data_IF_246914714120
#
_entry.id   IF_246914714120
#
_cell.length_a   1.000
_cell.length_b   1.000
_cell.length_c   1.000
_cell.angle_alpha   90.00
_cell.angle_beta   90.00
_cell.angle_gamma   90.00
#
_symmetry.space_group_name_H-M   'P 1'
#
loop_
_entity.id
_entity.type
_entity.pdbx_description
1 polymer ?
#
# COMPACT_ATOMS: atom_id res chain seq x y z
N UNK A 1 -15.86 -8.96 3.67
CA UNK A 1 -15.26 -8.99 5.07
C UNK A 1 -13.71 -8.48 5.16
N UNK A 2 -13.02 -9.99 4.57
CA UNK A 2 -11.54 -9.79 4.83
C UNK A 2 -10.95 -9.37 3.83
N UNK A 3 -11.99 -8.71 3.17
CA UNK A 3 -10.29 -7.36 2.29
C UNK A 3 -10.33 -6.22 2.74
N UNK A 4 -11.67 -5.72 3.40
CA UNK A 4 -11.65 -4.62 4.36
C UNK A 4 -10.87 -4.61 5.01
N UNK A 5 -10.86 -5.85 6.42
CA UNK A 5 -10.69 -6.25 6.86
C UNK A 5 -8.86 -5.96 6.81
N UNK A 6 -8.04 -6.52 5.72
CA UNK A 6 -6.62 -6.52 5.59
C UNK A 6 -6.42 -5.46 4.97
N UNK A 7 -7.07 -4.01 3.95
CA UNK A 7 -6.93 -3.23 3.75
C UNK A 7 -6.63 -2.07 5.31
N UNK A 8 -7.74 -2.46 6.00
CA UNK A 8 -7.59 -1.94 7.51
C UNK A 8 -6.20 -2.03 7.65
N UNK A 9 -5.89 -3.12 8.20
CA UNK A 9 -4.75 -3.66 9.04
C UNK A 9 -3.51 -3.21 8.46
N UNK A 10 -3.18 -3.24 6.87
CA UNK A 10 -2.46 -2.87 5.67
C UNK A 10 -2.51 -1.15 5.87
N UNK A 11 -2.98 -0.59 6.34
CA UNK A 11 -3.18 1.13 6.40
C UNK A 11 -2.43 1.28 7.69
N UNK A 12 -3.25 0.73 8.40
CA UNK A 12 -3.14 1.56 10.35
C UNK A 12 -1.72 0.61 10.91
N UNK A 13 -1.57 -0.39 10.44
CA UNK A 13 -0.38 -1.37 11.50
C UNK A 13 0.78 -1.54 10.35
N UNK A 14 0.85 -2.00 9.27
CA UNK A 14 1.84 -2.91 8.27
C UNK A 14 2.64 -2.08 8.09
N UNK A 15 1.84 -0.31 7.06
CA UNK A 15 2.28 0.48 6.30
C UNK A 15 3.65 1.04 6.90
N UNK A 16 3.08 1.69 8.52
CA UNK A 16 3.92 2.16 9.82
C UNK A 16 5.25 1.24 10.29
N UNK A 17 4.91 0.24 10.17
CA UNK A 17 5.34 -0.54 11.04
C UNK A 17 6.55 -1.09 9.87
N UNK A 18 6.36 -0.68 8.55
CA UNK A 18 7.57 -1.05 7.52
C UNK A 18 8.73 0.08 8.00
N UNK A 19 9.99 -0.35 8.08
CA UNK A 19 11.47 0.45 7.61
C UNK A 19 11.01 0.79 6.88
N UNK A 20 11.71 2.17 6.79
CA UNK A 20 12.10 3.79 5.77
C UNK A 20 10.67 3.37 5.01
N UNK A 21 9.46 3.62 5.64
CA UNK A 21 8.69 4.08 5.07
C UNK A 21 8.19 5.65 4.77
N UNK A 22 8.54 5.80 3.34
CA UNK A 22 8.55 7.74 3.00
C UNK A 22 7.18 7.89 2.47
N UNK A 23 6.48 7.37 2.56
CA UNK A 23 4.88 7.12 1.71
C UNK A 23 4.80 6.34 0.35
N UNK A 24 3.66 5.95 0.12
CA UNK A 24 3.75 4.73 -1.07
C UNK A 24 3.67 5.79 -2.50
N UNK A 25 4.50 5.60 -3.30
CA UNK A 25 4.74 6.28 -4.97
C UNK A 25 2.94 6.61 -5.80
N UNK A 26 3.23 7.46 -6.12
CA UNK A 26 1.74 7.37 -6.81
C UNK A 26 2.41 6.99 -8.70
N UNK A 27 2.92 6.94 -8.81
CA UNK A 27 3.62 6.45 -10.29
C UNK A 27 3.08 5.17 -10.27
N UNK A 28 3.23 4.32 -9.18
CA UNK A 28 2.72 2.82 -8.84
C UNK A 28 1.24 2.45 -9.28
N UNK A 29 0.82 3.59 -9.63
CA UNK A 29 -0.75 3.37 -10.33
C UNK A 29 -0.69 3.04 -11.38
N UNK A 30 -1.61 2.20 -12.07
CA UNK A 30 -1.71 2.18 -13.52
C UNK A 30 -2.98 2.89 -14.10
N UNK A 31 -2.60 3.10 -15.27
CA UNK A 31 -3.60 3.49 -16.05
C UNK A 31 -5.17 3.50 -16.21
N UNK A 32 -5.04 2.03 -15.99
CA UNK A 32 -6.74 1.46 -15.10
C UNK A 32 -7.04 1.62 -14.06
N UNK A 33 -6.38 2.60 -13.42
CA UNK A 33 -6.65 2.86 -11.65
C UNK A 33 -6.33 1.67 -10.93
N UNK A 34 -5.08 0.73 -11.67
CA UNK A 34 -5.24 -0.47 -10.38
C UNK A 34 -3.93 0.05 -9.73
N UNK A 35 -3.45 -0.27 -8.62
CA UNK A 35 -2.28 0.03 -7.73
C UNK A 35 -1.69 -1.19 -6.99
N UNK A 36 -0.63 -1.08 -7.50
CA UNK A 36 0.68 -2.29 -7.29
C UNK A 36 2.01 -2.36 -6.34
N UNK A 37 1.82 -2.56 -5.16
CA UNK A 37 2.87 -2.34 -4.24
C UNK A 37 3.55 -3.56 -3.74
N UNK A 38 4.45 -3.56 -3.99
CA UNK A 38 5.95 -4.70 -3.25
C UNK A 38 6.12 -4.41 -2.10
N UNK A 39 5.90 -5.62 -0.92
CA UNK A 39 6.08 -5.50 0.36
C UNK A 39 7.53 -6.28 0.82
N UNK A 40 8.65 -5.89 0.71
CA UNK A 40 9.71 -6.75 0.84
C UNK A 40 9.59 -8.11 2.18
N UNK A 41 9.20 -7.17 3.39
CA UNK A 41 9.16 -8.67 4.19
C UNK A 41 7.39 -8.47 4.75
N UNK A 42 7.59 -9.87 5.01
CA UNK A 42 5.99 -9.96 5.84
C UNK A 42 5.87 -10.10 6.94
N UNK A 43 7.05 -9.72 7.93
CA UNK A 43 7.22 -8.91 9.01
C UNK A 43 6.60 -8.39 9.74
N UNK A 44 6.38 -7.51 8.26
CA UNK A 44 5.14 -6.06 8.86
C UNK A 44 3.86 -6.52 9.47
N UNK A 45 3.87 -7.56 9.41
CA UNK A 45 2.07 -7.79 9.94
C UNK A 45 2.28 -8.48 11.72
N UNK A 46 1.68 -7.81 12.49
CA UNK A 46 1.88 -8.38 13.78
C UNK A 46 1.41 -10.21 14.19
N UNK A 47 0.72 -10.05 13.06
CA UNK A 47 0.24 -11.62 13.08
C UNK A 47 1.08 -12.87 13.01
N UNK A 48 2.79 -11.93 12.29
CA UNK A 48 3.42 -13.30 12.19
C UNK A 48 4.47 -13.14 13.42
N UNK A 49 4.60 -14.15 14.28
CA UNK A 49 5.43 -14.61 15.73
C UNK A 49 6.86 -14.56 14.47
N UNK A 50 7.72 -13.69 15.75
CA UNK A 50 9.20 -13.60 15.24
C UNK A 50 10.03 -15.15 15.26
N UNK A 51 9.22 -16.01 16.57
CA UNK A 51 9.81 -17.08 17.33
C UNK A 51 10.10 -17.90 15.99
N UNK A 52 8.97 -18.03 14.91
CA UNK A 52 8.99 -19.45 14.01
C UNK A 52 9.31 -18.72 12.44
N UNK A 53 9.74 -17.98 12.09
CA UNK A 53 9.97 -16.90 10.98
C UNK A 53 11.37 -17.68 10.71
N UNK A 54 11.47 -18.88 9.99
CA UNK A 54 12.70 -19.78 9.15
C UNK A 54 12.71 -18.98 7.99
N UNK A 55 12.18 -18.43 6.87
CA UNK A 55 12.00 -17.78 5.74
C UNK A 55 11.27 -16.38 5.58
N UNK A 56 12.06 -15.53 5.39
CA UNK A 56 11.54 -14.01 5.28
C UNK A 56 10.99 -14.35 3.60
N UNK A 57 9.85 -13.87 2.88
CA UNK A 57 9.65 -13.81 1.94
C UNK A 57 8.75 -12.48 1.83
N UNK A 58 9.41 -12.05 0.96
CA UNK A 58 8.07 -10.49 0.01
C UNK A 58 6.92 -10.90 -0.63
N UNK A 59 5.96 -10.12 -0.90
CA UNK A 59 5.13 -9.94 -1.16
C UNK A 59 4.29 -8.76 -1.95
N UNK A 60 3.80 -8.85 -2.54
CA UNK A 60 3.09 -7.96 -3.91
C UNK A 60 1.55 -8.02 -3.40
N UNK A 61 1.20 -6.76 -3.24
CA UNK A 61 -0.43 -6.48 -3.21
C UNK A 61 -0.97 -5.95 -4.61
N UNK A 62 -1.81 -5.87 -5.31
CA UNK A 62 -2.54 -5.33 -6.18
C UNK A 62 -3.84 -5.06 -5.79
N UNK A 63 -4.28 -3.38 -4.94
CA UNK A 63 -5.39 -2.83 -5.07
C UNK A 63 -5.71 -2.54 -6.40
N UNK A 64 -7.03 -3.84 -7.01
CA UNK A 64 -7.77 -3.62 -7.91
C UNK A 64 -8.88 -2.30 -8.02
N UNK A 65 -9.51 -1.48 -8.35
CA UNK A 65 -10.76 -0.54 -8.05
C UNK A 65 -11.33 -0.50 -9.42
N UNK A 66 -12.73 0.14 -9.35
CA UNK A 66 -13.36 0.62 -10.11
C UNK A 66 -12.75 1.96 -10.86
N UNK A 67 -12.04 3.00 -10.42
CA UNK A 67 -11.57 3.63 -10.71
C UNK A 67 -11.18 3.89 -12.63
N UNK A 68 -11.70 4.55 -13.81
CA UNK A 68 -11.34 4.72 -15.33
C UNK A 68 -10.17 5.33 -15.34
N UNK A 69 -9.54 6.03 -14.82
CA UNK A 69 -8.27 7.12 -14.35
C UNK A 69 -7.24 7.15 -13.50
N UNK A 70 -5.90 7.46 -13.41
CA UNK A 70 -5.05 7.40 -12.49
C UNK A 70 -5.09 8.32 -11.76
N UNK A 71 -5.67 9.64 -12.16
CA UNK A 71 -6.56 10.31 -10.89
C UNK A 71 -7.22 10.50 -10.31
N UNK A 72 -8.75 9.37 -10.97
CA UNK A 72 -9.70 8.94 -9.51
C UNK A 72 -9.16 7.95 -8.58
N UNK A 73 -8.25 7.21 -9.66
CA UNK A 73 -7.58 5.97 -8.74
C UNK A 73 -6.43 6.65 -7.02
N UNK A 74 -6.28 7.67 -7.63
CA UNK A 74 -5.33 8.53 -6.27
C UNK A 74 -6.15 9.01 -5.76
N UNK A 75 -7.24 9.91 -6.04
CA UNK A 75 -8.02 10.64 -5.22
C UNK A 75 -8.60 9.33 -4.09
N UNK A 76 -9.63 8.34 -4.55
CA UNK A 76 -10.06 7.26 -4.31
C UNK A 76 -9.48 6.11 -3.11
N UNK A 77 -8.12 6.25 -3.04
CA UNK A 77 -6.87 5.57 -2.68
C UNK A 77 -6.46 6.83 -1.59
N UNK A 78 -6.34 8.10 -1.45
CA UNK A 78 -6.45 8.96 -0.38
C UNK A 78 -7.07 8.99 0.29
N UNK A 79 -8.57 8.97 -0.16
CA UNK A 79 -9.77 9.14 0.56
C UNK A 79 -10.04 7.49 1.57
N UNK A 80 -9.36 6.90 1.11
CA UNK A 80 -9.32 5.45 1.50
C UNK A 80 -8.55 5.58 3.03
N UNK A 81 -7.87 6.49 2.98
CA UNK A 81 -6.12 6.75 4.17
C UNK A 81 -4.71 6.17 3.44
N UNK A 82 -4.62 5.71 2.38
CA UNK A 82 -3.55 4.76 1.84
C UNK A 82 -2.47 6.09 2.53
N UNK A 83 -1.63 5.99 2.53
CA UNK A 83 -0.35 7.38 2.90
C UNK A 83 0.48 7.66 1.73
N UNK A 84 -0.30 7.75 0.22
CA UNK A 84 0.30 8.25 -0.98
C UNK A 84 1.60 9.32 -0.57
N UNK A 85 2.60 9.14 -0.95
CA UNK A 85 3.58 10.29 -1.38
C UNK A 85 2.89 11.91 -2.07
N UNK A 86 2.78 12.65 -1.55
CA UNK A 86 2.39 14.07 -2.11
C UNK A 86 3.36 13.84 -3.12
N UNK A 87 2.45 14.30 -4.96
CA UNK A 87 3.27 14.70 -5.83
C UNK A 87 3.73 15.95 -5.25
N UNK A 88 4.85 16.06 -5.18
CA UNK A 88 6.09 17.67 -5.73
C UNK A 88 5.15 18.18 -6.95
N UNK A 89 4.71 19.19 -6.54
CA UNK A 89 3.52 19.91 -7.62
C UNK A 89 4.93 20.79 -8.07
N UNK A 90 6.14 20.86 -8.67
CA UNK A 90 7.13 21.45 -9.23
C UNK A 90 6.09 22.71 -9.46
N UNK A 91 6.25 23.66 -8.55
CA UNK A 91 5.44 25.32 -9.08
C UNK A 91 6.57 25.89 -9.60
N UNK A 92 6.46 25.91 -10.95
CA UNK A 92 7.41 27.01 -11.65
C UNK A 92 7.59 28.30 -10.64
#
# INVERSE_FOLDING_TARGET
KRMNDFLNKLIHVAIPQTRDFRGLKTSSIDDMGNYTMGIKEHTIFPETHDEDIKDVFGLSVTIVTTAKSKTEAEALLRHIGLPLQKKETETE
#
